data_IF_526300357097
#
_entry.id   IF_526300357097
#
_cell.length_a   1.000
_cell.length_b   1.000
_cell.length_c   1.000
_cell.angle_alpha   90.00
_cell.angle_beta   90.00
_cell.angle_gamma   90.00
#
_symmetry.space_group_name_H-M   'P 1'
#
loop_
_entity.id
_entity.type
_entity.pdbx_description
1 polymer ?
#
# COMPACT_ATOMS: atom_id res chain seq x y z
N UNK A 1 24.85 8.15 30.74
CA UNK A 1 23.10 7.59 31.27
C UNK A 1 22.51 7.07 30.21
N UNK A 2 21.84 5.77 30.26
CA UNK A 2 21.45 5.30 29.44
C UNK A 2 19.97 5.69 29.00
N UNK A 3 20.39 6.40 27.75
CA UNK A 3 18.59 7.37 27.41
C UNK A 3 17.81 6.36 27.52
N UNK A 4 17.86 5.05 27.03
CA UNK A 4 16.68 4.06 27.93
C UNK A 4 16.01 4.41 28.74
N UNK A 5 16.72 4.49 30.23
CA UNK A 5 15.96 4.51 31.57
C UNK A 5 15.30 5.71 31.47
N UNK A 6 15.23 6.88 30.60
CA UNK A 6 14.84 8.01 31.42
C UNK A 6 13.18 7.94 30.05
N UNK A 7 12.90 7.02 29.14
CA UNK A 7 11.57 6.83 28.64
C UNK A 7 10.62 6.83 28.98
N UNK A 8 9.78 7.53 29.28
CA UNK A 8 7.89 6.91 29.94
C UNK A 8 7.48 6.35 28.28
N UNK A 9 6.56 5.31 28.86
CA UNK A 9 5.97 4.55 28.01
C UNK A 9 4.03 4.70 28.26
N UNK A 10 3.62 5.05 27.57
CA UNK A 10 2.00 5.40 27.79
C UNK A 10 1.24 4.94 26.10
N UNK A 11 0.41 5.18 26.44
CA UNK A 11 -0.67 4.77 25.24
C UNK A 11 -1.13 6.17 24.90
N UNK A 12 -1.14 6.18 23.49
CA UNK A 12 -1.07 7.40 22.63
C UNK A 12 -2.82 7.67 21.92
N UNK A 13 -3.28 8.60 21.01
CA UNK A 13 -4.31 8.65 20.74
C UNK A 13 -4.40 10.05 19.56
N UNK A 14 -5.66 10.16 19.39
CA UNK A 14 -5.61 11.11 18.08
C UNK A 14 -4.98 12.22 18.40
N UNK A 15 -5.02 13.08 19.40
CA UNK A 15 -4.63 13.93 19.58
C UNK A 15 -2.42 13.96 19.40
N UNK A 16 -2.15 12.99 19.85
CA UNK A 16 -0.51 13.07 19.38
C UNK A 16 -0.07 12.94 17.99
N UNK A 17 -1.30 12.59 16.94
CA UNK A 17 -1.30 12.87 15.32
C UNK A 17 0.01 13.25 15.06
N UNK A 18 0.30 14.68 15.32
CA UNK A 18 1.36 15.32 15.14
C UNK A 18 2.33 14.58 15.02
N UNK A 19 2.78 14.19 16.64
CA UNK A 19 4.32 13.60 16.93
C UNK A 19 4.42 12.03 15.91
N UNK A 20 2.79 11.16 15.67
CA UNK A 20 3.15 10.43 14.79
C UNK A 20 3.84 10.55 13.71
N UNK A 21 3.04 12.12 13.05
CA UNK A 21 3.45 12.23 11.51
C UNK A 21 5.04 12.55 11.46
N UNK A 22 5.53 13.01 12.43
CA UNK A 22 6.85 13.60 12.64
C UNK A 22 7.81 12.35 12.57
N UNK A 23 7.00 11.67 13.66
CA UNK A 23 8.21 10.01 13.81
C UNK A 23 7.97 9.08 12.20
N UNK A 24 6.41 9.15 11.42
CA UNK A 24 6.69 8.65 10.44
C UNK A 24 7.51 9.07 9.43
N UNK A 25 7.56 10.59 9.11
CA UNK A 25 8.13 11.27 8.21
C UNK A 25 9.74 11.00 8.65
N UNK A 26 10.49 11.05 10.11
CA UNK A 26 12.00 10.42 9.98
C UNK A 26 12.17 9.23 9.41
N UNK A 27 10.82 7.81 9.68
CA UNK A 27 11.39 6.76 8.68
C UNK A 27 11.23 6.88 7.73
N UNK A 28 10.61 7.25 7.11
CA UNK A 28 10.43 7.59 5.36
C UNK A 28 11.68 8.42 5.25
N UNK A 29 12.37 9.40 5.96
CA UNK A 29 13.28 9.98 5.13
C UNK A 29 14.13 9.10 5.04
N UNK A 30 14.88 8.03 6.36
CA UNK A 30 15.86 7.32 6.53
C UNK A 30 15.86 6.27 5.86
N UNK A 31 14.75 5.29 5.33
CA UNK A 31 14.41 4.07 4.85
C UNK A 31 13.37 4.20 3.40
N UNK A 32 13.32 5.28 3.24
CA UNK A 32 11.89 5.55 2.29
C UNK A 32 10.93 4.07 2.78
N UNK A 33 10.04 4.31 1.64
CA UNK A 33 8.55 3.73 1.97
C UNK A 33 7.20 4.03 1.36
N UNK A 34 6.58 3.91 1.83
CA UNK A 34 4.57 4.44 1.26
C UNK A 34 4.69 5.66 1.76
N UNK A 35 4.95 7.22 0.86
CA UNK A 35 4.45 8.44 1.45
C UNK A 35 3.53 8.66 2.03
N UNK A 36 2.81 8.09 1.71
CA UNK A 36 1.21 8.32 2.31
C UNK A 36 0.94 7.93 3.69
N UNK A 37 1.96 7.01 4.41
CA UNK A 37 2.16 6.25 5.77
C UNK A 37 2.34 7.43 6.48
N UNK A 38 2.73 8.69 6.19
CA UNK A 38 2.97 10.17 7.15
C UNK A 38 1.71 10.84 6.78
N UNK A 39 1.11 10.43 5.96
CA UNK A 39 -0.81 11.18 5.87
C UNK A 39 -2.04 10.38 6.98
N UNK A 40 -2.80 11.70 7.77
CA UNK A 40 -3.31 11.53 8.78
C UNK A 40 -4.39 10.31 8.49
N UNK A 41 -5.38 10.08 7.53
CA UNK A 41 -5.67 9.07 6.81
C UNK A 41 -5.15 7.42 7.26
N UNK A 42 -3.79 7.47 6.73
CA UNK A 42 -2.70 5.90 6.89
C UNK A 42 -2.29 5.67 8.00
N UNK A 43 -1.54 6.73 8.76
CA UNK A 43 -1.31 6.69 10.61
C UNK A 43 -2.78 6.64 11.22
N UNK A 44 -3.92 7.17 11.33
CA UNK A 44 -4.87 6.34 11.97
C UNK A 44 -5.38 4.88 11.70
N UNK A 45 -5.56 4.61 10.36
CA UNK A 45 -5.92 3.13 10.14
C UNK A 45 -4.83 2.56 10.76
N UNK A 46 -3.70 2.44 10.23
CA UNK A 46 -2.14 1.69 10.83
C UNK A 46 -1.71 1.96 12.33
N UNK A 47 -1.94 2.74 13.04
CA UNK A 47 -1.46 3.20 14.15
C UNK A 47 -2.49 3.64 15.81
N UNK A 48 -3.47 4.26 14.78
CA UNK A 48 -4.99 4.70 16.63
C UNK A 48 -5.83 3.61 15.93
N UNK A 49 -5.39 2.19 16.06
CA UNK A 49 -5.83 0.62 16.37
C UNK A 49 -6.70 0.82 17.70
N UNK A 50 -7.27 -0.16 18.13
CA UNK A 50 -7.66 -0.71 19.21
C UNK A 50 -7.12 -0.39 20.42
N UNK A 51 -5.67 -0.75 20.39
CA UNK A 51 -4.85 -1.07 21.41
C UNK A 51 -3.36 -0.20 20.90
N UNK A 52 -2.66 0.62 21.91
CA UNK A 52 -1.69 1.58 21.68
C UNK A 52 -0.66 1.73 22.88
N UNK A 53 0.58 1.54 22.00
CA UNK A 53 1.78 2.10 23.16
C UNK A 53 2.47 2.53 21.96
N UNK A 54 3.34 3.49 22.81
CA UNK A 54 4.43 4.19 23.05
C UNK A 54 5.38 4.65 24.11
N UNK A 55 6.93 4.66 23.45
CA UNK A 55 7.70 5.15 24.17
C UNK A 55 7.96 6.92 23.92
N UNK A 56 8.44 7.74 24.85
CA UNK A 56 8.42 9.24 24.85
C UNK A 56 9.68 9.68 25.33
N UNK A 57 10.61 10.06 25.15
CA UNK A 57 11.78 11.02 25.51
C UNK A 57 11.67 12.79 26.00
N UNK A 58 12.09 13.62 26.41
CA UNK A 58 12.14 14.49 26.57
C UNK A 58 11.83 15.05 24.94
N UNK A 59 12.71 14.63 24.30
CA UNK A 59 12.79 15.77 22.83
C UNK A 59 11.17 14.98 21.88
N UNK A 60 10.56 14.39 22.72
CA UNK A 60 9.12 14.07 21.85
C UNK A 60 8.87 12.30 21.62
N UNK A 61 8.24 11.66 21.11
CA UNK A 61 7.88 10.61 20.41
C UNK A 61 8.77 9.96 19.56
N UNK A 62 9.63 8.96 20.31
CA UNK A 62 10.51 7.68 20.03
C UNK A 62 9.96 6.58 19.03
N UNK A 63 9.31 5.98 19.71
CA UNK A 63 8.38 4.88 19.11
C UNK A 63 6.89 4.45 19.41
N UNK A 64 6.34 4.25 18.86
CA UNK A 64 5.07 3.26 18.66
C UNK A 64 4.67 2.53 18.26
N UNK A 65 3.72 1.88 18.76
CA UNK A 65 2.70 0.37 18.20
C UNK A 65 1.00 0.67 18.05
N UNK A 66 0.33 0.62 17.12
CA UNK A 66 -0.80 -0.14 16.66
C UNK A 66 -1.15 -1.50 16.82
N UNK A 67 -2.19 -1.68 17.31
CA UNK A 67 -2.36 -3.30 17.70
C UNK A 67 -4.17 -3.42 17.59
N UNK A 68 -4.68 -3.94 16.15
CA UNK A 68 -5.94 -4.16 16.21
C UNK A 68 -6.66 -5.77 15.99
N UNK A 69 -7.19 -6.24 17.33
CA UNK A 69 -7.50 -7.18 17.92
C UNK A 69 -8.82 -7.76 16.89
N UNK A 70 -9.02 -8.95 16.24
CA UNK A 70 -10.37 -9.04 15.98
C UNK A 70 -11.32 -9.18 17.27
N UNK A 71 -12.41 -8.22 17.01
CA UNK A 71 -13.76 -9.23 18.16
C UNK A 71 -14.31 -9.94 17.86
N UNK A 72 -14.14 -10.93 18.79
CA UNK A 72 -14.72 -12.57 19.09
C UNK A 72 -16.40 -11.70 18.10
N UNK A 73 -16.36 -12.88 17.20
CA UNK A 73 -17.96 -12.59 16.96
C UNK A 73 -19.03 -13.00 17.93
N UNK A 74 -18.97 -11.61 18.43
CA UNK A 74 -20.68 -11.35 19.27
C UNK A 74 -21.57 -10.86 18.19
N UNK A 75 -22.96 -11.40 18.31
CA UNK A 75 -23.59 -11.23 16.85
C UNK A 75 -24.46 -9.97 17.16
N UNK A 76 -24.30 -9.21 16.07
CA UNK A 76 -24.99 -7.80 15.62
C UNK A 76 -23.92 -6.68 16.11
N UNK A 77 -23.11 -6.71 14.99
CA UNK A 77 -22.74 -4.86 14.87
C UNK A 77 -22.99 -5.40 13.22
N UNK A 78 -23.03 -3.88 12.49
CA UNK A 78 -23.13 -3.45 10.81
C UNK A 78 -21.70 -2.87 10.12
N UNK A 79 -21.58 -3.50 9.39
CA UNK A 79 -20.59 -3.11 8.71
C UNK A 79 -20.02 -1.72 8.66
N UNK A 80 -20.11 -0.80 8.72
CA UNK A 80 -19.73 0.68 8.70
C UNK A 80 -18.16 1.34 9.50
N UNK A 81 -17.05 0.54 8.91
CA UNK A 81 -15.77 1.32 9.31
C UNK A 81 -14.90 1.38 7.97
N UNK A 82 -15.25 1.60 6.64
CA UNK A 82 -14.60 2.01 5.55
C UNK A 82 -14.46 3.29 5.24
N UNK A 83 -13.37 3.75 5.40
CA UNK A 83 -13.15 5.03 5.22
C UNK A 83 -11.47 5.28 5.11
N UNK A 84 -11.36 5.29 3.44
CA UNK A 84 -9.98 6.23 3.18
C UNK A 84 -8.50 5.72 3.31
N UNK A 85 -8.35 4.44 3.12
CA UNK A 85 -6.68 3.51 2.48
C UNK A 85 -7.22 3.67 0.86
N UNK A 86 -5.98 4.64 0.31
CA UNK A 86 -5.63 3.40 -1.12
C UNK A 86 -6.27 2.16 -1.88
N UNK A 87 -7.04 1.97 -2.32
CA UNK A 87 -7.66 1.01 -2.19
C UNK A 87 -6.74 -0.20 -2.95
N UNK A 88 -6.51 -0.77 -1.06
CA UNK A 88 -5.63 -2.06 -1.13
C UNK A 88 -6.02 -3.46 -2.09
N UNK A 89 -6.28 -3.24 -3.54
CA UNK A 89 -6.70 -4.37 -4.53
C UNK A 89 -5.58 -5.07 -4.61
N UNK A 90 -3.92 -5.00 -3.85
CA UNK A 90 -2.94 -5.43 -4.01
C UNK A 90 -3.12 -6.29 -2.40
N UNK A 91 -3.52 -5.64 -1.39
CA UNK A 91 -3.70 -5.83 0.01
C UNK A 91 -4.40 -7.34 -0.29
N UNK A 92 -5.80 -7.45 -0.69
CA UNK A 92 -6.36 -8.76 -0.77
C UNK A 92 -5.58 -10.17 -0.89
N UNK A 93 -4.62 -10.03 -2.15
CA UNK A 93 -4.20 -11.23 -2.93
C UNK A 93 -3.06 -11.84 -1.98
N UNK A 94 -2.90 -11.36 -0.89
CA UNK A 94 -2.32 -12.47 -0.08
C UNK A 94 -3.01 -12.64 1.63
N UNK A 95 -4.26 -12.69 1.73
CA UNK A 95 -4.67 -13.03 2.61
C UNK A 95 -5.06 -14.77 2.70
N UNK A 96 -4.74 -15.28 3.75
CA UNK A 96 -4.90 -16.69 3.83
C UNK A 96 -6.47 -16.99 3.82
N UNK A 97 -6.63 -17.87 2.89
CA UNK A 97 -8.22 -18.60 2.18
C UNK A 97 -8.36 -19.27 3.50
N UNK A 98 -7.90 -20.02 4.25
CA UNK A 98 -7.76 -20.84 5.45
C UNK A 98 -7.88 -20.53 7.11
N UNK A 99 -8.40 -19.32 7.54
CA UNK A 99 -8.50 -19.47 8.46
C UNK A 99 -10.18 -18.83 9.40
N UNK A 100 -10.55 -19.83 9.77
CA UNK A 100 -11.93 -19.39 10.98
C UNK A 100 -11.49 -18.39 11.60
N UNK A 101 -10.51 -17.50 11.97
CA UNK A 101 -10.62 -16.73 12.88
C UNK A 101 -9.50 -15.70 11.61
N UNK A 102 -10.29 -14.40 11.75
CA UNK A 102 -9.22 -12.91 11.62
C UNK A 102 -8.10 -13.16 12.16
N UNK A 103 -6.54 -12.91 11.67
CA UNK A 103 -5.17 -12.28 12.56
C UNK A 103 -5.50 -11.20 13.25
N UNK A 104 -4.58 -11.32 14.58
CA UNK A 104 -4.39 -9.38 15.06
C UNK A 104 -3.34 -8.71 14.06
N UNK A 105 -4.01 -7.50 13.95
CA UNK A 105 -3.11 -6.48 12.81
C UNK A 105 -1.65 -5.61 13.66
N UNK A 106 -0.81 -5.60 13.30
CA UNK A 106 0.46 -4.45 14.28
C UNK A 106 0.89 -3.38 13.03
N UNK A 107 1.01 -2.30 13.54
CA UNK A 107 2.05 -2.16 12.59
C UNK A 107 2.50 -1.13 13.89
N UNK A 108 4.23 -0.74 14.04
CA UNK A 108 5.54 0.05 14.46
C UNK A 108 6.30 0.43 14.20
N UNK A 109 6.70 1.53 14.71
CA UNK A 109 7.56 2.65 14.32
C UNK A 109 8.63 2.74 15.32
N UNK A 110 10.14 2.82 14.75
CA UNK A 110 10.78 3.45 15.82
C UNK A 110 11.85 4.70 14.97
N UNK A 111 12.07 5.58 15.66
CA UNK A 111 12.95 6.82 15.50
C UNK A 111 13.98 6.12 15.17
N UNK A 112 15.18 6.75 13.71
CA UNK A 112 16.07 5.73 13.10
C UNK A 112 17.18 5.89 14.41
N UNK A 113 17.15 7.70 15.24
CA UNK A 113 18.35 7.50 16.22
C UNK A 113 18.36 6.68 17.21
N UNK A 114 17.31 6.08 17.79
CA UNK A 114 16.65 5.07 18.30
C UNK A 114 16.46 3.73 18.12
N UNK A 115 17.03 3.53 16.75
CA UNK A 115 16.84 2.33 16.81
C UNK A 115 18.54 1.07 17.22
N UNK A 116 18.33 -0.21 17.47
CA UNK A 116 19.79 -1.14 18.17
C UNK A 116 19.62 -0.73 19.58
N UNK A 117 18.83 -0.45 20.08
CA UNK A 117 18.80 -0.33 21.16
C UNK A 117 17.29 -0.97 22.23
N UNK A 118 17.07 -2.09 21.13
CA UNK A 118 15.47 -2.87 22.00
C UNK A 118 13.92 -2.48 22.01
N UNK A 119 14.08 -1.13 21.51
CA UNK A 119 12.28 -0.60 21.45
C UNK A 119 11.59 -1.31 20.09
N UNK A 120 12.27 -1.44 19.47
CA UNK A 120 11.50 -2.77 18.26
C UNK A 120 11.24 -3.97 18.73
N UNK A 121 12.45 -4.59 19.50
CA UNK A 121 12.00 -5.65 20.06
C UNK A 121 11.17 -5.46 21.26
N UNK A 122 10.83 -4.89 22.26
CA UNK A 122 9.40 -4.50 23.34
C UNK A 122 8.29 -4.44 22.63
N UNK A 123 8.19 -3.22 21.77
CA UNK A 123 6.73 -2.99 20.83
C UNK A 123 6.53 -4.52 20.44
N UNK A 124 6.81 -5.14 19.30
CA UNK A 124 6.92 -6.29 18.98
C UNK A 124 6.24 -7.48 20.00
N UNK A 125 7.06 -7.28 20.94
CA UNK A 125 6.83 -8.54 22.26
C UNK A 125 5.28 -8.33 22.79
N UNK A 126 5.19 -6.72 23.42
CA UNK A 126 3.92 -6.36 23.58
C UNK A 126 2.72 -6.05 22.22
N UNK A 127 2.95 -5.97 20.66
CA UNK A 127 2.44 -6.47 20.25
C UNK A 127 1.61 -7.90 19.91
N UNK A 128 2.57 -8.77 20.38
CA UNK A 128 2.03 -10.26 20.30
C UNK A 128 1.53 -10.34 21.17
N UNK A 129 2.03 -10.08 22.49
CA UNK A 129 0.82 -10.47 23.81
C UNK A 129 -0.52 -9.98 23.95
N UNK A 130 -0.80 -8.77 23.19
CA UNK A 130 -2.09 -7.86 22.47
C UNK A 130 -2.98 -9.08 22.02
N UNK A 131 -2.40 -9.54 20.59
CA UNK A 131 -2.72 -10.60 19.92
C UNK A 131 -3.54 -12.25 20.27
N UNK A 132 -2.80 -12.18 21.64
CA UNK A 132 -2.91 -13.65 22.12
C UNK A 132 -3.21 -14.82 21.37
N UNK A 133 -4.10 -15.59 21.36
CA UNK A 133 -3.78 -16.66 20.55
C UNK A 133 -4.45 -16.64 19.36
N UNK A 134 -4.33 -15.17 18.98
CA UNK A 134 -4.53 -15.39 17.25
C UNK A 134 -3.17 -15.23 16.47
N UNK A 135 -3.32 -15.37 15.32
CA UNK A 135 -2.36 -15.28 14.63
C UNK A 135 -1.93 -13.60 14.06
N UNK A 136 -0.38 -13.23 14.41
CA UNK A 136 -0.27 -11.65 14.01
C UNK A 136 0.54 -11.75 12.71
N UNK A 137 -0.31 -10.23 12.24
CA UNK A 137 0.62 -9.66 11.04
C UNK A 137 0.80 -8.47 11.27
N UNK A 138 2.05 -8.18 10.78
CA UNK A 138 2.64 -6.99 10.99
C UNK A 138 3.26 -6.62 9.84
N UNK A 139 2.73 -5.36 9.64
CA UNK A 139 2.59 -4.48 8.34
C UNK A 139 3.83 -2.89 8.63
N UNK A 140 4.69 -3.10 8.10
CA UNK A 140 5.99 -1.87 7.78
C UNK A 140 5.65 -0.99 6.45
N UNK A 141 5.07 -0.05 6.12
CA UNK A 141 4.84 0.58 5.37
C UNK A 141 6.61 1.60 5.12
N UNK A 142 7.32 1.39 5.64
CA UNK A 142 8.96 1.76 5.61
C UNK A 142 9.67 0.76 6.13
N UNK A 143 10.34 0.15 5.16
CA UNK A 143 11.08 -1.19 5.40
C UNK A 143 12.41 -0.42 5.84
N UNK A 144 13.09 -1.64 6.76
CA UNK A 144 14.52 -1.71 6.67
C UNK A 144 15.29 -2.99 6.94
N UNK A 145 16.30 -2.97 7.10
CA UNK A 145 17.24 -4.19 7.06
C UNK A 145 16.93 -4.85 8.58
N UNK A 146 16.86 -3.78 9.67
CA UNK A 146 17.01 -3.70 10.76
C UNK A 146 15.38 -4.39 11.13
N UNK A 147 14.39 -4.04 10.80
CA UNK A 147 12.83 -4.78 11.20
C UNK A 147 12.80 -5.82 10.84
N UNK A 148 13.44 -6.29 9.62
CA UNK A 148 13.74 -7.54 8.89
C UNK A 148 13.80 -8.38 10.25
N UNK A 149 15.48 -8.12 10.21
CA UNK A 149 16.29 -8.65 11.38
C UNK A 149 15.55 -9.13 12.26
N UNK A 150 14.64 -8.19 12.81
CA UNK A 150 13.74 -8.55 14.14
C UNK A 150 12.65 -8.92 13.82
N UNK A 151 11.72 -9.07 12.79
CA UNK A 151 10.63 -9.75 12.78
C UNK A 151 10.96 -11.72 12.46
N UNK A 152 12.26 -11.90 11.95
CA UNK A 152 12.36 -12.73 11.39
C UNK A 152 13.10 -13.28 12.77
N UNK A 153 13.88 -12.82 13.55
CA UNK A 153 14.45 -13.28 14.36
C UNK A 153 13.24 -13.76 15.70
N UNK A 154 12.11 -12.87 15.49
CA UNK A 154 11.03 -13.78 16.11
C UNK A 154 10.01 -14.45 16.11
N UNK A 155 10.50 -15.00 14.74
CA UNK A 155 9.68 -15.95 13.80
C UNK A 155 8.85 -15.66 13.02
N UNK A 156 8.90 -14.28 12.56
CA UNK A 156 7.65 -13.91 11.73
C UNK A 156 8.69 -14.54 10.27
N UNK A 157 7.73 -14.37 9.59
CA UNK A 157 7.62 -14.77 7.93
C UNK A 157 7.34 -13.82 6.90
N UNK A 158 7.84 -13.17 6.08
CA UNK A 158 7.54 -12.10 5.31
C UNK A 158 6.25 -12.87 4.55
N UNK A 159 5.64 -12.35 4.25
CA UNK A 159 4.25 -13.29 3.40
C UNK A 159 4.01 -12.33 2.38
N UNK A 160 3.81 -11.03 1.97
CA UNK A 160 4.35 -9.92 0.83
C UNK A 160 4.67 -8.91 1.07
N UNK A 161 5.53 -8.31 -0.06
CA UNK A 161 6.01 -7.26 -0.37
C UNK A 161 6.12 -6.30 -1.54
N UNK A 162 6.10 -5.25 -1.46
CA UNK A 162 6.50 -4.36 -2.91
C UNK A 162 7.40 -3.63 -2.70
N UNK A 163 7.97 -2.79 -3.61
CA UNK A 163 8.80 -2.08 -3.98
C UNK A 163 8.19 -0.58 -4.38
N UNK A 164 8.16 0.43 -3.59
CA UNK A 164 7.99 2.11 -3.69
C UNK A 164 8.44 2.39 -4.96
N UNK A 165 7.82 3.18 -5.67
CA UNK A 165 8.92 3.82 -6.78
C UNK A 165 8.31 5.00 -6.96
N UNK A 166 9.09 5.69 -7.56
CA UNK A 166 8.47 7.41 -8.04
C UNK A 166 9.22 7.78 -9.31
N UNK A 167 8.75 8.53 -10.00
CA UNK A 167 9.04 8.70 -11.05
C UNK A 167 9.11 10.96 -10.86
N UNK A 168 9.71 11.74 -11.25
CA UNK A 168 10.06 12.82 -11.18
C UNK A 168 9.54 13.76 -12.13
N UNK A 169 8.93 12.88 -13.21
CA UNK A 169 8.06 13.44 -14.57
C UNK A 169 9.09 14.47 -15.32
N UNK A 170 10.28 14.36 -14.88
CA UNK A 170 11.09 15.46 -15.43
C UNK A 170 11.45 15.01 -17.32
N UNK A 171 11.94 13.60 -16.95
CA UNK A 171 11.98 12.60 -18.41
C UNK A 171 10.99 11.37 -18.97
N UNK A 172 9.86 11.83 -19.67
CA UNK A 172 8.90 10.80 -19.82
C UNK A 172 9.37 10.05 -20.79
N UNK A 173 9.76 9.08 -21.42
CA UNK A 173 9.92 8.37 -22.11
C UNK A 173 8.66 8.20 -23.31
N UNK A 174 8.95 8.27 -24.61
CA UNK A 174 8.00 8.65 -25.63
C UNK A 174 7.86 7.17 -26.36
N UNK A 175 6.52 6.59 -25.47
CA UNK A 175 6.21 5.13 -26.08
C UNK A 175 5.37 5.48 -27.04
N UNK A 176 5.10 4.55 -28.16
CA UNK A 176 4.23 5.08 -29.16
C UNK A 176 2.78 3.56 -28.32
N UNK A 177 1.84 4.12 -29.15
CA UNK A 177 0.42 3.52 -29.31
C UNK A 177 0.64 2.57 -30.15
N UNK A 178 0.89 0.91 -29.52
CA UNK A 178 0.48 0.01 -31.00
C UNK A 178 -0.37 0.05 -31.67
N UNK A 179 -0.12 -0.13 -33.07
CA UNK A 179 -0.91 0.05 -34.13
C UNK A 179 -2.34 -1.01 -33.88
N UNK A 180 -3.51 0.25 -34.56
CA UNK A 180 -4.65 -0.69 -34.46
C UNK A 180 -5.18 -0.22 -32.90
N UNK A 181 -4.83 -0.06 -32.05
CA UNK A 181 -5.69 0.46 -30.64
C UNK A 181 -5.61 1.99 -30.78
N UNK A 182 -6.50 2.19 -29.94
CA UNK A 182 -7.00 3.52 -29.66
C UNK A 182 -7.44 3.62 -27.97
N UNK A 183 -7.42 4.87 -27.28
CA UNK A 183 -7.43 4.96 -25.77
C UNK A 183 -8.79 6.03 -25.61
N UNK A 184 -8.96 6.20 -24.61
CA UNK A 184 -10.13 7.09 -23.93
C UNK A 184 -10.02 7.26 -22.33
N UNK A 185 -10.33 8.25 -22.22
CA UNK A 185 -10.68 8.45 -20.76
C UNK A 185 -11.53 7.14 -20.29
N UNK A 186 -11.06 7.46 -18.76
CA UNK A 186 -11.99 6.82 -18.09
C UNK A 186 -13.47 7.49 -17.58
N UNK A 187 -14.63 7.09 -18.23
CA UNK A 187 -16.16 7.65 -17.46
C UNK A 187 -17.14 6.42 -16.78
N UNK A 188 -18.36 7.15 -16.49
CA UNK A 188 -19.69 6.32 -15.69
C UNK A 188 -19.96 5.38 -16.86
N UNK A 189 -19.88 5.54 -18.11
CA UNK A 189 -20.08 4.77 -19.55
C UNK A 189 -19.44 3.67 -19.44
N UNK A 190 -18.06 3.43 -19.24
CA UNK A 190 -17.27 2.51 -19.50
C UNK A 190 -17.23 1.61 -18.59
N UNK A 191 -17.70 2.10 -17.76
CA UNK A 191 -17.62 1.12 -15.65
C UNK A 191 -17.22 -0.22 -16.03
N UNK A 192 -18.50 -0.71 -16.58
CA UNK A 192 -18.57 -1.92 -17.10
C UNK A 192 -17.36 -2.96 -17.89
N UNK A 193 -17.13 -2.47 -18.93
CA UNK A 193 -15.85 -2.55 -19.34
C UNK A 193 -14.26 -2.26 -18.91
N UNK A 194 -14.08 -1.48 -17.80
CA UNK A 194 -13.49 -0.94 -16.69
C UNK A 194 -12.87 -2.06 -16.02
N UNK A 195 -14.40 -2.84 -15.18
CA UNK A 195 -14.39 -3.87 -14.02
C UNK A 195 -13.80 -5.24 -15.19
N UNK A 196 -14.52 -5.25 -16.52
CA UNK A 196 -14.31 -6.29 -17.19
C UNK A 196 -12.70 -6.74 -17.55
N UNK A 197 -12.12 -5.73 -17.89
CA UNK A 197 -10.73 -5.94 -18.28
C UNK A 197 -9.45 -5.99 -16.94
N UNK A 198 -10.17 -5.09 -15.75
CA UNK A 198 -9.65 -5.34 -13.98
C UNK A 198 -9.40 -7.06 -14.35
N UNK A 199 -11.13 -7.63 -14.15
CA UNK A 199 -10.81 -8.98 -13.71
C UNK A 199 -9.97 -10.11 -14.88
N UNK A 200 -10.46 -9.73 -16.14
CA UNK A 200 -9.14 -10.60 -17.10
C UNK A 200 -7.81 -10.41 -16.79
N UNK A 201 -7.52 -9.32 -16.49
CA UNK A 201 -5.76 -8.62 -16.21
C UNK A 201 -5.36 -9.35 -15.20
N UNK A 202 -6.28 -9.98 -13.74
CA UNK A 202 -5.83 -10.02 -12.68
C UNK A 202 -6.65 -11.40 -12.79
N UNK A 203 -6.81 -12.05 -13.79
CA UNK A 203 -7.73 -13.93 -13.00
C UNK A 203 -6.68 -14.28 -13.25
N UNK A 204 -5.57 -14.69 -13.68
CA UNK A 204 -4.42 -15.80 -14.07
C UNK A 204 -3.36 -14.92 -12.38
N UNK A 205 -3.17 -14.54 -11.86
CA UNK A 205 -2.43 -14.48 -10.57
C UNK A 205 -2.47 -15.07 -9.58
N UNK A 206 -2.27 -15.86 -8.74
CA UNK A 206 -2.04 -16.57 -7.87
C UNK A 206 -2.57 -15.98 -6.71
N UNK A 207 -3.84 -16.42 -6.18
CA UNK A 207 -4.62 -15.84 -4.91
C UNK A 207 -5.37 -14.48 -5.27
N UNK A 208 -5.26 -14.26 -6.77
CA UNK A 208 -6.71 -12.95 -6.90
C UNK A 208 -8.03 -13.68 -6.10
N UNK A 209 -8.43 -13.00 -5.42
CA UNK A 209 -10.21 -13.17 -5.19
C UNK A 209 -10.92 -11.63 -5.85
N UNK A 210 -11.14 -11.85 -6.97
CA UNK A 210 -12.23 -10.84 -7.39
C UNK A 210 -13.26 -10.37 -6.59
N UNK A 211 -13.26 -8.81 -6.47
CA UNK A 211 -14.12 -8.26 -5.69
C UNK A 211 -15.37 -8.27 -6.93
N UNK A 212 -16.55 -8.06 -6.26
CA UNK A 212 -17.38 -7.72 -7.57
C UNK A 212 -17.73 -6.48 -8.36
N UNK A 213 -18.10 -6.34 -8.84
CA UNK A 213 -18.20 -4.84 -9.90
C UNK A 213 -18.73 -3.93 -9.24
N UNK A 214 -20.08 -4.23 -8.67
CA UNK A 214 -20.34 -3.31 -7.71
C UNK A 214 -19.43 -2.61 -6.37
N UNK A 215 -18.88 -3.61 -5.55
CA UNK A 215 -17.87 -3.10 -4.67
C UNK A 215 -16.49 -2.33 -5.28
N UNK A 216 -15.63 -2.96 -6.39
CA UNK A 216 -14.84 -2.22 -6.86
C UNK A 216 -15.04 -0.89 -7.32
N UNK A 217 -16.00 -1.00 -8.58
CA UNK A 217 -16.34 0.26 -9.08
C UNK A 217 -17.28 1.24 -7.94
N UNK A 218 -17.71 0.98 -6.74
CA UNK A 218 -18.29 1.53 -5.72
C UNK A 218 -17.13 2.35 -5.08
N UNK A 219 -15.82 1.24 -4.75
CA UNK A 219 -14.27 1.84 -3.63
C UNK A 219 -13.83 2.75 -4.88
N UNK A 220 -13.79 2.80 -6.36
CA UNK A 220 -13.17 3.77 -6.92
C UNK A 220 -14.51 4.90 -7.28
N UNK A 221 -15.41 5.54 -6.81
CA UNK A 221 -16.25 6.41 -7.25
C UNK A 221 -16.31 7.02 -6.02
N UNK A 222 -16.16 5.86 -4.66
CA UNK A 222 -15.90 7.03 -3.31
C UNK A 222 -14.65 7.34 -3.09
N UNK A 223 -13.57 7.14 -3.85
CA UNK A 223 -12.23 8.21 -3.83
C UNK A 223 -12.06 8.99 -3.84
N UNK A 224 -11.98 10.28 -3.12
CA UNK A 224 -12.49 11.69 -3.42
C UNK A 224 -10.94 12.05 -4.35
N UNK A 225 -9.72 11.52 -4.47
CA UNK A 225 -8.56 11.59 -5.26
C UNK A 225 -8.61 10.54 -6.42
N UNK A 226 -9.33 9.78 -6.76
CA UNK A 226 -9.84 9.36 -8.17
C UNK A 226 -9.65 9.79 -9.13
N UNK A 227 -8.84 10.12 -10.16
CA UNK A 227 -8.92 10.83 -11.47
C UNK A 227 -8.98 10.34 -12.75
N UNK A 228 -10.57 9.84 -12.59
CA UNK A 228 -10.80 9.40 -14.00
C UNK A 228 -10.56 10.15 -15.41
N UNK A 229 -10.23 11.31 -15.29
CA UNK A 229 -9.75 12.37 -16.41
C UNK A 229 -8.48 12.04 -16.82
N UNK A 230 -7.33 11.60 -16.05
CA UNK A 230 -6.48 11.01 -16.16
C UNK A 230 -6.07 9.53 -16.49
N UNK A 231 -7.23 8.76 -16.07
CA UNK A 231 -7.07 7.20 -15.96
C UNK A 231 -8.00 7.39 -17.88
N UNK A 232 -7.28 5.75 -18.00
CA UNK A 232 -7.49 5.50 -19.73
C UNK A 232 -7.90 3.74 -19.79
N UNK A 233 -8.27 4.11 -20.51
CA UNK A 233 -8.96 2.43 -21.03
C UNK A 233 -8.56 2.30 -22.80
N UNK A 234 -7.84 0.75 -23.18
CA UNK A 234 -7.40 0.85 -24.09
C UNK A 234 -8.51 0.33 -25.02
N UNK A 235 -8.34 0.26 -26.32
CA UNK A 235 -9.58 -0.92 -26.72
C UNK A 235 -8.90 -0.85 -28.45
N UNK A 236 -9.27 -2.36 -28.79
CA UNK A 236 -8.63 -3.15 -30.01
C UNK A 236 -9.50 -2.29 -31.71
N UNK A 237 -9.20 -2.94 -32.95
CA UNK A 237 -9.97 -2.21 -33.73
C UNK A 237 -11.16 -2.96 -33.36
N UNK A 238 -11.56 -3.93 -32.59
CA UNK A 238 -13.08 -4.38 -32.85
C UNK A 238 -13.98 -3.56 -31.14
N UNK A 239 -13.21 -2.68 -30.81
CA UNK A 239 -13.44 -2.12 -29.90
C UNK A 239 -13.58 -2.78 -28.18
N UNK A 240 -12.95 -3.99 -28.41
CA UNK A 240 -12.95 -4.51 -27.45
C UNK A 240 -11.69 -3.78 -26.45
N UNK A 241 -12.41 -3.78 -24.90
CA UNK A 241 -11.30 -3.27 -24.24
C UNK A 241 -10.14 -4.41 -24.04
N UNK A 242 -8.51 -3.77 -23.98
CA UNK A 242 -7.31 -4.70 -23.63
C UNK A 242 -6.35 -4.18 -22.74
N UNK A 243 -6.45 -3.12 -22.36
CA UNK A 243 -5.77 -2.61 -21.03
C UNK A 243 -6.18 -1.41 -20.56
N UNK A 244 -5.75 -1.18 -19.37
CA UNK A 244 -6.55 0.10 -19.04
C UNK A 244 -5.25 0.92 -17.78
N UNK A 245 -4.94 2.13 -17.54
CA UNK A 245 -4.37 2.35 -15.83
C UNK A 245 -5.71 3.09 -15.37
N UNK A 246 -5.18 3.01 -14.01
CA UNK A 246 -6.27 3.72 -13.03
C UNK A 246 -5.14 5.16 -12.15
N UNK A 247 -5.58 5.83 -12.54
CA UNK A 247 -4.74 7.16 -11.72
C UNK A 247 -5.88 7.72 -10.28
N UNK A 248 -5.41 7.61 -9.56
CA UNK A 248 -5.39 8.47 -7.63
C UNK A 248 -4.58 9.13 -7.28
N UNK A 249 -4.68 10.61 -7.29
CA UNK A 249 -3.97 11.48 -7.23
C UNK A 249 -2.84 12.00 -7.70
N UNK A 250 -1.51 11.43 -7.27
CA UNK A 250 -0.53 10.97 -8.40
C UNK A 250 -0.12 9.94 -8.43
N UNK A 251 -0.81 9.07 -7.65
CA UNK A 251 -0.49 7.66 -7.80
C UNK A 251 -1.18 6.73 -8.84
N UNK A 252 -0.07 5.90 -9.99
CA UNK A 252 -0.45 5.06 -11.11
C UNK A 252 -0.93 3.75 -10.31
N UNK A 253 -2.36 3.91 -9.83
CA UNK A 253 -2.73 2.58 -8.54
C UNK A 253 -3.10 1.33 -9.38
N UNK A 254 -3.74 1.64 -10.38
CA UNK A 254 -3.73 -0.08 -11.09
C UNK A 254 -3.63 -0.13 -12.59
N UNK A 255 -2.31 -1.00 -13.35
CA UNK A 255 -2.17 -1.07 -14.98
C UNK A 255 -2.75 -2.81 -14.56
N UNK A 256 -3.42 -2.75 -15.94
CA UNK A 256 -4.12 -4.20 -16.77
C UNK A 256 -3.98 -4.29 -18.09
N UNK A 257 -3.26 -5.36 -18.54
CA UNK A 257 -3.56 -5.52 -19.99
C UNK A 257 -4.02 -7.47 -19.84
N UNK A 258 -5.01 -7.73 -20.81
CA UNK A 258 -5.57 -9.02 -21.45
C UNK A 258 -4.43 -10.05 -21.38
N UNK A 259 -4.42 -10.99 -21.25
CA UNK A 259 -3.21 -12.06 -21.48
C UNK A 259 -3.05 -11.99 -23.40
N UNK A 260 -3.81 -12.09 -23.67
CA UNK A 260 -3.61 -11.53 -25.52
C UNK A 260 -2.95 -10.53 -25.63
N UNK A 261 -2.69 -9.32 -25.23
CA UNK A 261 -1.97 -8.33 -25.59
C UNK A 261 -1.35 -8.32 -24.53
N UNK A 262 -0.59 -8.96 -23.36
CA UNK A 262 0.53 -8.44 -22.80
C UNK A 262 2.37 -8.79 -24.06
N UNK A 263 3.00 -8.23 -23.65
CA UNK A 263 4.33 -8.11 -23.57
C UNK A 263 4.43 -7.20 -25.28
N UNK A 264 3.10 -6.61 -25.74
CA UNK A 264 2.95 -5.52 -26.95
C UNK A 264 2.94 -4.23 -27.00
N UNK A 265 3.38 -3.92 -25.91
CA UNK A 265 3.83 -2.33 -25.49
C UNK A 265 2.55 -1.90 -25.03
N UNK A 266 1.50 -2.12 -24.45
CA UNK A 266 0.24 -1.90 -24.01
C UNK A 266 0.47 -0.92 -22.83
N UNK A 267 0.78 -1.97 -21.86
CA UNK A 267 1.01 -1.19 -20.46
C UNK A 267 2.15 -0.12 -20.28
N UNK A 268 3.40 -0.52 -21.01
CA UNK A 268 3.78 0.60 -21.31
C UNK A 268 3.67 1.89 -21.92
N UNK A 269 2.83 1.94 -22.77
CA UNK A 269 1.76 3.38 -23.32
C UNK A 269 1.39 3.91 -22.22
N UNK A 270 0.38 2.56 -21.70
CA UNK A 270 -0.38 3.20 -21.11
C UNK A 270 0.01 4.06 -19.52
N UNK A 271 1.27 3.83 -19.09
CA UNK A 271 2.10 4.37 -18.01
C UNK A 271 2.41 5.53 -18.33
N UNK A 272 3.31 5.08 -19.42
CA UNK A 272 3.56 6.78 -20.48
C UNK A 272 2.68 7.72 -20.40
N UNK A 273 1.60 6.83 -20.49
CA UNK A 273 0.82 8.26 -21.00
C UNK A 273 0.30 9.21 -19.71
N UNK A 274 -0.33 8.32 -18.75
CA UNK A 274 -0.91 8.38 -17.22
C UNK A 274 0.75 9.38 -17.16
N UNK A 275 1.63 9.31 -17.03
CA UNK A 275 2.71 9.96 -16.49
C UNK A 275 2.85 11.47 -16.85
N UNK A 276 2.29 11.71 -18.21
CA UNK A 276 2.15 12.64 -19.13
C UNK A 276 0.97 13.61 -19.27
N UNK A 277 -0.12 13.24 -18.47
CA UNK A 277 -1.07 13.28 -17.75
C UNK A 277 -0.96 14.11 -16.51
N UNK A 278 -0.68 13.77 -16.02
CA UNK A 278 -0.15 14.05 -14.66
C UNK A 278 1.35 15.17 -14.32
N UNK A 279 2.07 14.86 -15.59
CA UNK A 279 2.52 16.26 -15.72
C UNK A 279 2.24 17.31 -16.17
N UNK A 280 1.41 17.01 -17.39
CA UNK A 280 0.27 17.99 -17.92
C UNK A 280 -0.85 19.06 -16.99
N UNK A 281 -0.86 17.93 -16.17
CA UNK A 281 -1.80 18.52 -14.72
C UNK A 281 -0.84 19.14 -13.53
N UNK A 282 0.53 19.33 -13.83
CA UNK A 282 1.15 19.96 -12.94
C UNK A 282 1.91 19.15 -11.58
N UNK A 283 1.53 18.01 -11.51
CA UNK A 283 2.46 16.97 -10.86
C UNK A 283 3.86 17.31 -10.92
N UNK A 284 4.10 17.14 -9.71
CA UNK A 284 5.64 17.00 -9.51
C UNK A 284 6.38 15.53 -9.53
N UNK A 285 5.51 14.90 -9.33
CA UNK A 285 6.14 13.49 -9.03
C UNK A 285 4.74 12.58 -9.87
N UNK A 286 4.91 10.98 -10.00
CA UNK A 286 4.24 10.35 -9.99
C UNK A 286 4.64 9.11 -8.75
N UNK A 287 3.84 8.39 -8.53
CA UNK A 287 4.27 6.96 -7.86
C UNK A 287 3.30 5.76 -7.57
N UNK A 288 4.10 4.78 -7.82
CA UNK A 288 3.42 3.21 -7.47
C UNK A 288 3.67 2.48 -6.69
N UNK A 289 3.12 1.21 -6.71
CA UNK A 289 3.51 0.39 -5.64
C UNK A 289 3.93 -0.96 -6.55
N UNK A 290 4.48 -2.29 -6.19
CA UNK A 290 4.52 -3.44 -7.35
C UNK A 290 4.69 -4.29 -6.13
N UNK A 291 4.51 -5.18 -6.28
CA UNK A 291 4.99 -6.53 -6.06
C UNK A 291 6.33 -6.96 -6.40
N UNK A 292 7.42 -7.52 -5.12
CA UNK A 292 8.70 -7.53 -5.47
C UNK A 292 8.77 -8.72 -6.70
N UNK A 293 8.13 -9.73 -6.54
CA UNK A 293 7.65 -10.72 -7.49
C UNK A 293 7.60 -10.47 -8.86
N UNK A 294 6.89 -9.18 -8.64
CA UNK A 294 5.72 -8.68 -10.39
C UNK A 294 6.81 -8.26 -11.28
N UNK A 295 7.13 -9.24 -12.56
CA UNK A 295 7.77 -9.16 -13.84
C UNK A 295 7.71 -7.14 -14.31
N UNK A 296 6.69 -6.77 -13.83
CA UNK A 296 6.22 -5.67 -14.48
C UNK A 296 6.96 -4.09 -13.66
N UNK A 297 7.57 -4.42 -12.73
CA UNK A 297 8.45 -3.95 -11.94
C UNK A 297 10.01 -3.55 -12.51
N UNK A 298 10.48 -4.60 -13.75
CA UNK A 298 11.08 -3.66 -14.69
C UNK A 298 10.55 -3.02 -15.94
N UNK A 299 9.53 -3.13 -16.03
CA UNK A 299 9.01 -2.03 -17.10
C UNK A 299 8.89 -0.90 -16.61
N UNK A 300 8.67 -0.55 -15.48
CA UNK A 300 8.42 0.70 -14.40
C UNK A 300 10.17 1.57 -14.33
N UNK A 301 11.19 0.56 -13.94
CA UNK A 301 11.76 1.63 -14.26
C UNK A 301 12.36 1.59 -15.61
N UNK A 302 12.91 0.97 -16.84
CA UNK A 302 12.59 1.42 -17.94
C UNK A 302 12.29 2.78 -18.38
N UNK A 303 10.53 2.85 -17.69
CA UNK A 303 9.64 3.92 -17.71
C UNK A 303 10.57 5.10 -17.26
N UNK A 304 11.61 5.23 -16.35
CA UNK A 304 11.97 5.77 -15.71
C UNK A 304 11.54 5.90 -13.92
N UNK A 305 10.65 5.58 -13.86
CA UNK A 305 10.84 5.17 -12.42
C UNK A 305 11.68 4.67 -11.41
N UNK A 306 12.18 5.21 -10.14
CA UNK A 306 13.39 5.12 -9.08
C UNK A 306 12.80 4.05 -7.95
N UNK A 307 13.69 3.49 -7.28
CA UNK A 307 13.14 3.15 -5.75
C UNK A 307 13.21 4.07 -4.92
N UNK A 308 12.25 3.95 -3.76
CA UNK A 308 11.71 5.08 -3.09
C UNK A 308 11.33 4.37 -2.23
N UNK A 309 11.89 3.15 -1.82
CA UNK A 309 11.49 2.30 -0.55
C UNK A 309 11.07 0.89 -0.76
N UNK A 310 10.53 0.65 0.11
CA UNK A 310 10.01 -0.77 0.36
C UNK A 310 8.64 -0.97 1.55
N UNK A 311 7.54 -1.84 1.40
CA UNK A 311 6.34 -1.94 2.21
C UNK A 311 6.41 -3.44 2.51
N UNK A 312 5.89 -3.79 3.65
CA UNK A 312 6.14 -5.48 3.68
C UNK A 312 4.98 -5.50 4.93
N UNK A 313 4.68 -6.95 4.32
CA UNK A 313 3.79 -7.69 5.72
C UNK A 313 4.30 -8.89 6.04
N UNK A 314 4.61 -9.28 7.48
CA UNK A 314 4.91 -10.87 8.24
C UNK A 314 3.71 -11.35 9.12
N UNK A 315 4.12 -12.24 9.04
CA UNK A 315 3.19 -13.35 9.55
C UNK A 315 3.82 -14.16 10.83
N UNK A 316 3.21 -13.94 11.47
CA UNK A 316 3.69 -15.03 13.14
C UNK A 316 2.20 -16.20 13.32
N UNK A 317 2.31 -17.48 12.73
CA UNK A 317 1.49 -18.59 12.87
C UNK A 317 1.53 -18.47 14.55
N UNK A 318 -0.18 -19.15 15.13
CA UNK A 318 -0.31 -19.73 16.53
C UNK A 318 0.06 -21.23 16.46
#
# INVERSE_FOLDING_TARGET
>A
VDRIETLSWREFGADDLPALTGLAEACLAADGGLPLFARPPLLRARLLQTRTLAAWHEDGLVAAVGVGVPERPDATTDATARAGAPTDATARAGAPTDATARPATATGIVHPDWRGKGLGARLLSWANDQAGDADLVVTTESWSPGADRLFTAHGLRETFAESVLRHDLTAIPAVALPDGLRTEPVTPQVGPDLFAIYHASFADRPGFAAPTAEEWLGDLADDDEYRPDLSLLARDPDGQPVGFVNVIGVWIDQVGVVPAWRKRRVGAYLVAAALRSLAADGARDAWLCVNDDNPAGALYRRLGFADAGRRARYLLRR
#
